data_IF_524661112220
#
_entry.id   IF_524661112220
#
_cell.length_a   1.000
_cell.length_b   1.000
_cell.length_c   1.000
_cell.angle_alpha   90.00
_cell.angle_beta   90.00
_cell.angle_gamma   90.00
#
_symmetry.space_group_name_H-M   'P 1'
#
loop_
_entity.id
_entity.type
_entity.pdbx_description
1 polymer ?
#
# COMPACT_ATOMS: atom_id res chain seq x y z
N UNK A 1 -9.15 18.70 -40.44
CA UNK A 1 -9.24 19.47 -38.97
C UNK A 1 -8.01 18.88 -38.52
N UNK A 2 -6.97 19.53 -38.89
CA UNK A 2 -5.63 19.35 -37.80
C UNK A 2 -5.34 20.32 -36.95
N UNK A 3 -5.28 20.29 -35.42
CA UNK A 3 -4.50 20.81 -34.15
C UNK A 3 -2.80 20.86 -34.67
N UNK A 4 -2.61 21.84 -34.49
CA UNK A 4 -1.16 21.99 -33.66
C UNK A 4 0.31 21.93 -32.76
N UNK A 5 1.45 22.05 -33.62
CA UNK A 5 2.25 22.06 -32.68
C UNK A 5 2.02 23.24 -30.84
N UNK A 6 3.60 23.04 -30.94
CA UNK A 6 5.12 22.88 -30.94
C UNK A 6 5.65 22.56 -29.57
N UNK A 7 6.76 22.01 -29.26
CA UNK A 7 7.92 22.63 -28.16
C UNK A 7 8.60 21.70 -27.23
N UNK A 8 10.01 21.59 -27.85
CA UNK A 8 10.82 21.06 -27.36
C UNK A 8 11.78 22.43 -26.25
N UNK A 9 12.38 21.81 -25.01
CA UNK A 9 14.15 22.25 -24.79
C UNK A 9 14.62 21.32 -24.22
N UNK A 10 15.83 20.71 -24.30
CA UNK A 10 16.57 20.49 -23.01
C UNK A 10 17.85 21.85 -22.57
N UNK A 11 17.85 21.31 -21.16
CA UNK A 11 19.67 22.15 -20.67
C UNK A 11 20.19 20.95 -20.14
N UNK A 12 21.47 20.86 -20.43
CA UNK A 12 22.12 19.43 -19.65
C UNK A 12 23.23 20.37 -18.61
N UNK A 13 23.41 20.19 -17.56
CA UNK A 13 24.39 20.15 -16.68
C UNK A 13 25.12 19.01 -16.21
N UNK A 14 26.09 18.73 -17.13
CA UNK A 14 27.53 17.48 -16.31
C UNK A 14 28.65 18.72 -15.76
N UNK A 15 28.77 17.97 -14.48
CA UNK A 15 29.98 17.70 -14.14
C UNK A 15 30.44 17.00 -12.63
N UNK A 16 31.32 16.19 -12.67
CA UNK A 16 31.96 15.27 -12.31
C UNK A 16 32.78 16.12 -10.73
N UNK A 17 33.12 14.89 -10.13
CA UNK A 17 34.03 14.89 -8.71
C UNK A 17 33.74 14.10 -7.99
N UNK A 18 34.98 13.01 -8.55
CA UNK A 18 35.90 11.97 -7.81
C UNK A 18 36.74 12.60 -7.60
N UNK A 19 36.97 12.27 -6.02
CA UNK A 19 38.20 12.74 -5.16
C UNK A 19 38.26 11.15 -4.29
N UNK A 20 39.00 10.31 -4.17
CA UNK A 20 39.87 9.73 -3.44
C UNK A 20 40.15 10.18 -2.13
N UNK A 21 40.64 9.73 -1.43
CA UNK A 21 41.33 9.61 -0.46
C UNK A 21 41.64 8.44 0.97
N UNK A 22 42.62 7.13 0.93
CA UNK A 22 42.59 6.50 1.80
C UNK A 22 44.09 7.31 2.17
N UNK A 23 44.42 6.84 3.24
CA UNK A 23 45.20 7.03 4.29
C UNK A 23 45.51 7.05 5.86
N UNK A 24 45.89 6.53 6.68
CA UNK A 24 46.01 6.58 7.86
C UNK A 24 45.56 5.86 9.37
N UNK A 25 45.83 4.65 9.56
CA UNK A 25 47.27 4.02 9.88
C UNK A 25 47.03 4.32 11.69
N UNK A 26 47.12 3.49 12.22
CA UNK A 26 47.21 3.12 14.07
C UNK A 26 47.76 4.38 14.82
N UNK A 27 47.38 4.12 15.92
CA UNK A 27 47.99 3.18 17.17
C UNK A 27 47.23 3.37 18.67
N UNK A 28 46.75 2.56 19.15
CA UNK A 28 47.38 2.01 20.60
C UNK A 28 46.87 3.10 21.71
N UNK A 29 45.85 2.27 22.37
CA UNK A 29 45.90 1.59 23.82
C UNK A 29 45.50 2.36 25.18
N UNK A 30 44.88 2.05 25.99
CA UNK A 30 44.80 2.39 27.30
C UNK A 30 43.36 2.96 28.12
N UNK A 31 42.44 2.36 28.58
CA UNK A 31 42.53 1.80 30.00
C UNK A 31 42.19 3.34 30.50
N UNK A 32 40.83 3.15 31.16
CA UNK A 32 40.48 3.56 32.82
C UNK A 32 38.87 3.12 32.98
N UNK A 33 38.56 1.79 33.75
CA UNK A 33 37.77 1.96 34.84
C UNK A 33 37.34 3.39 35.90
N UNK A 34 36.21 3.37 36.20
CA UNK A 34 36.07 4.06 37.63
C UNK A 34 35.29 3.75 37.94
N UNK A 35 35.28 3.53 39.77
CA UNK A 35 33.72 2.66 39.96
C UNK A 35 32.86 3.59 41.24
N UNK A 36 31.75 3.13 41.75
CA UNK A 36 31.15 3.26 42.35
C UNK A 36 32.03 3.89 43.81
N UNK A 37 30.73 4.65 44.53
CA UNK A 37 31.01 5.42 46.12
C UNK A 37 29.97 5.22 46.54
N UNK A 38 29.07 4.19 47.59
CA UNK A 38 27.88 4.86 48.42
C UNK A 38 28.21 5.98 49.23
N UNK A 39 27.13 6.72 49.71
CA UNK A 39 26.92 7.21 50.84
C UNK A 39 25.49 7.39 51.85
N UNK A 40 24.81 5.97 52.39
CA UNK A 40 23.72 6.55 53.00
C UNK A 40 24.26 7.89 54.13
N UNK A 41 23.28 8.05 54.66
CA UNK A 41 22.99 8.87 56.08
C UNK A 41 21.78 9.20 56.06
N UNK A 42 20.53 8.58 56.96
CA UNK A 42 19.69 9.30 57.30
C UNK A 42 19.78 10.39 59.10
N UNK A 43 19.14 11.48 58.79
CA UNK A 43 18.80 12.22 59.77
C UNK A 43 17.54 12.45 60.39
N UNK A 44 16.63 11.75 61.02
CA UNK A 44 15.34 12.69 61.20
C UNK A 44 15.53 13.90 62.41
N UNK A 45 14.92 15.20 61.97
CA UNK A 45 14.53 16.03 62.86
C UNK A 45 13.02 17.03 62.74
N UNK A 46 12.30 16.66 63.65
CA UNK A 46 11.24 17.27 64.20
C UNK A 46 11.32 18.79 64.24
N UNK A 47 10.21 19.21 63.81
CA UNK A 47 9.74 20.85 64.10
C UNK A 47 10.62 22.02 64.03
N UNK A 48 10.09 22.91 63.32
CA UNK A 48 9.79 24.01 63.92
C UNK A 48 9.30 25.00 62.62
N UNK A 49 8.54 25.83 62.69
CA UNK A 49 7.22 26.49 61.85
C UNK A 49 6.86 27.77 62.85
N UNK A 50 6.74 28.64 62.36
CA UNK A 50 6.28 29.50 60.99
C UNK A 50 7.05 31.06 60.65
N UNK A 51 6.47 31.04 59.71
CA UNK A 51 5.86 32.81 58.81
C UNK A 51 6.95 33.09 57.71
N UNK A 52 5.42 32.76 56.74
CA UNK A 52 5.78 34.17 54.95
C UNK A 52 6.64 33.34 54.03
N UNK A 53 5.76 32.47 53.74
CA UNK A 53 6.08 32.53 52.26
C UNK A 53 4.90 32.64 51.31
N UNK A 54 4.36 33.57 50.90
CA UNK A 54 3.41 33.77 49.83
C UNK A 54 3.23 32.86 48.81
N UNK A 55 2.57 31.86 49.15
CA UNK A 55 1.86 30.72 47.94
C UNK A 55 1.25 31.67 47.27
N UNK A 56 1.92 31.94 45.79
CA UNK A 56 1.23 31.72 44.92
C UNK A 56 0.05 30.74 44.16
N UNK A 57 -0.65 30.70 43.42
CA UNK A 57 -1.92 29.83 43.30
C UNK A 57 -1.55 28.64 43.00
N UNK A 58 -1.88 27.69 44.17
CA UNK A 58 -1.36 26.18 43.30
C UNK A 58 -2.22 25.84 42.96
N UNK A 59 -1.46 25.55 41.49
CA UNK A 59 -2.39 24.47 40.39
C UNK A 59 -3.03 23.57 40.81
N UNK A 60 -4.23 23.36 40.77
CA UNK A 60 -5.53 22.46 41.05
C UNK A 60 -4.38 20.46 40.86
N UNK A 61 -4.24 20.05 41.52
CA UNK A 61 -4.10 18.48 41.53
C UNK A 61 -5.27 17.93 40.59
N UNK A 62 -4.94 17.42 39.40
CA UNK A 62 -6.04 16.94 38.70
C UNK A 62 -6.54 15.90 40.00
N UNK A 63 -7.58 16.25 40.08
CA UNK A 63 -8.43 14.65 40.98
C UNK A 63 -8.79 14.15 40.00
N UNK A 64 -8.15 13.05 39.61
CA UNK A 64 -8.91 11.82 39.06
C UNK A 64 -9.53 11.18 39.87
N UNK A 65 -10.04 10.86 40.72
CA UNK A 65 -11.17 10.35 41.30
C UNK A 65 -12.37 11.58 42.18
N UNK A 66 -12.98 12.52 41.40
CA UNK A 66 -13.87 13.33 41.61
C UNK A 66 -15.08 12.68 41.14
N UNK A 67 -15.44 11.80 42.43
CA UNK A 67 -16.74 10.83 42.55
C UNK A 67 -17.99 12.07 42.16
N UNK A 68 -18.72 12.08 41.11
CA UNK A 68 -19.37 12.47 40.55
C UNK A 68 -20.30 12.80 41.95
N UNK A 69 -20.99 14.24 42.26
CA UNK A 69 -21.47 14.31 43.23
C UNK A 69 -22.69 13.92 43.06
N UNK A 70 -23.16 12.94 43.52
CA UNK A 70 -24.82 12.40 43.28
C UNK A 70 -26.18 13.49 43.61
N UNK A 71 -26.51 13.65 42.53
CA UNK A 71 -27.70 14.38 43.26
C UNK A 71 -28.65 14.18 44.27
N UNK A 72 -28.92 15.43 45.30
CA UNK A 72 -29.63 15.62 46.37
C UNK A 72 -31.19 15.11 46.30
N UNK A 73 -31.24 14.36 46.89
CA UNK A 73 -33.11 14.04 47.06
C UNK A 73 -34.13 14.97 47.48
N UNK A 74 -34.36 15.60 46.17
CA UNK A 74 -35.67 16.08 46.57
C UNK A 74 -36.89 15.75 46.37
N UNK A 75 -38.33 16.16 46.78
CA UNK A 75 -39.39 15.97 46.78
C UNK A 75 -39.75 15.22 44.98
N UNK A 76 -39.55 16.19 44.33
CA UNK A 76 -39.73 16.14 43.16
C UNK A 76 -38.23 16.34 42.09
N UNK A 77 -37.76 15.21 41.55
CA UNK A 77 -36.81 15.37 40.76
C UNK A 77 -36.97 14.96 39.33
N UNK A 78 -36.04 15.83 38.37
CA UNK A 78 -36.34 15.75 36.90
C UNK A 78 -34.70 14.96 36.42
N UNK A 79 -35.37 13.78 35.90
CA UNK A 79 -34.07 12.86 35.40
C UNK A 79 -33.80 13.49 33.81
N UNK A 80 -32.90 14.01 33.74
CA UNK A 80 -32.40 14.34 32.61
C UNK A 80 -32.60 13.06 31.33
N UNK A 81 -32.31 13.63 29.79
CA UNK A 81 -32.66 12.31 28.86
C UNK A 81 -31.21 11.75 28.72
N UNK A 82 -31.61 10.44 28.32
CA UNK A 82 -30.67 9.47 28.54
C UNK A 82 -29.67 9.24 29.75
N UNK A 83 -30.35 9.63 30.82
CA UNK A 83 -29.66 9.18 32.55
C UNK A 83 -31.25 8.52 33.10
N UNK A 84 -30.06 7.26 34.03
CA UNK A 84 -30.69 6.28 34.69
C UNK A 84 -30.85 6.54 36.00
N UNK A 85 -31.55 7.01 37.10
CA UNK A 85 -31.35 6.93 38.36
C UNK A 85 -31.37 5.76 39.18
N UNK A 86 -30.68 5.03 39.66
CA UNK A 86 -30.66 3.93 40.39
C UNK A 86 -31.62 4.05 42.16
N UNK A 87 -32.58 3.66 42.22
CA UNK A 87 -32.82 4.28 43.77
C UNK A 87 -33.38 3.26 44.65
N UNK A 88 -32.68 3.10 45.96
CA UNK A 88 -32.57 2.79 46.83
C UNK A 88 -33.45 3.43 48.08
N UNK A 89 -34.55 2.16 48.46
CA UNK A 89 -35.14 2.69 49.75
C UNK A 89 -34.78 1.87 50.91
N UNK A 90 -34.25 2.43 52.17
CA UNK A 90 -33.81 2.18 53.15
C UNK A 90 -32.75 1.19 53.39
N UNK A 91 -31.74 1.11 51.98
CA UNK A 91 -30.88 0.53 52.03
C UNK A 91 -30.99 -0.97 50.58
N UNK A 92 -32.41 -0.85 50.38
CA UNK A 92 -32.81 -2.37 49.07
C UNK A 92 -33.44 -1.41 47.99
N UNK A 93 -32.87 -2.20 46.76
CA UNK A 93 -33.05 -1.43 45.22
C UNK A 93 -34.53 -1.13 45.83
N UNK A 94 -35.06 -0.28 45.17
CA UNK A 94 -36.79 0.26 44.82
C UNK A 94 -37.00 0.39 43.55
N UNK A 95 -36.35 0.95 42.71
CA UNK A 95 -37.08 1.50 40.89
C UNK A 95 -35.46 2.01 40.29
N UNK A 96 -35.86 1.86 39.15
CA UNK A 96 -34.80 2.81 38.45
C UNK A 96 -35.99 3.79 37.42
N UNK A 97 -35.44 5.24 37.78
CA UNK A 97 -36.28 6.18 36.94
C UNK A 97 -35.50 6.63 35.79
N UNK A 98 -36.78 6.75 34.82
CA UNK A 98 -36.66 7.43 33.18
C UNK A 98 -36.35 8.67 33.47
N UNK A 99 -35.73 8.80 32.27
CA UNK A 99 -36.05 10.61 32.15
C UNK A 99 -37.61 10.88 32.16
N UNK A 100 -37.48 12.10 32.49
CA UNK A 100 -38.90 12.80 33.05
C UNK A 100 -39.20 12.90 34.22
N UNK A 101 -40.50 13.45 34.85
CA UNK A 101 -40.28 13.98 36.25
C UNK A 101 -40.36 12.64 37.02
N UNK A 102 -39.76 12.53 38.15
CA UNK A 102 -39.72 11.44 38.99
C UNK A 102 -40.24 12.40 40.24
N UNK A 103 -40.70 11.29 41.22
CA UNK A 103 -41.37 11.57 42.61
C UNK A 103 -40.78 10.70 43.53
N UNK A 104 -39.97 11.19 44.42
CA UNK A 104 -39.09 10.54 45.65
C UNK A 104 -39.80 11.15 47.23
N UNK A 105 -40.07 10.29 48.12
CA UNK A 105 -39.73 10.66 49.55
C UNK A 105 -38.67 10.85 50.15
N UNK A 106 -38.13 12.04 50.39
CA UNK A 106 -36.93 12.69 51.13
C UNK A 106 -36.63 12.09 52.53
N UNK A 107 -35.78 11.40 52.72
CA UNK A 107 -34.87 10.49 53.79
C UNK A 107 -35.20 9.11 53.17
N UNK A 108 -36.42 8.45 52.93
CA UNK A 108 -36.46 7.04 52.72
C UNK A 108 -36.42 6.79 51.13
N UNK A 109 -36.14 7.59 50.19
CA UNK A 109 -35.34 6.98 49.06
C UNK A 109 -34.00 7.83 48.92
N UNK A 110 -32.84 6.60 48.35
CA UNK A 110 -32.19 7.81 47.86
C UNK A 110 -31.40 7.08 46.93
N UNK A 111 -31.04 8.27 45.54
CA UNK A 111 -30.32 7.91 44.73
C UNK A 111 -28.94 7.28 44.70
N UNK A 112 -28.43 6.27 44.36
CA UNK A 112 -27.06 5.68 44.84
C UNK A 112 -26.13 5.56 43.90
N UNK A 113 -26.81 5.48 42.41
CA UNK A 113 -26.34 5.19 41.32
C UNK A 113 -26.67 6.37 40.25
N UNK A 114 -25.93 7.03 39.19
CA UNK A 114 -26.40 7.59 38.07
C UNK A 114 -25.61 6.98 37.19
N UNK A 115 -26.37 6.51 35.96
CA UNK A 115 -25.62 5.51 35.14
C UNK A 115 -26.28 6.36 33.35
N UNK A 116 -25.57 7.05 33.02
CA UNK A 116 -25.80 7.49 31.53
C UNK A 116 -26.04 6.31 30.58
N UNK A 117 -27.13 6.78 29.76
CA UNK A 117 -27.56 5.65 28.67
C UNK A 117 -26.69 5.50 27.79
N UNK A 118 -25.95 7.25 27.01
CA UNK A 118 -25.31 7.21 26.16
C UNK A 118 -24.38 6.19 25.99
N UNK A 119 -23.72 6.20 24.45
CA UNK A 119 -22.42 5.41 24.32
C UNK A 119 -21.68 6.54 24.62
N UNK A 120 -20.64 5.60 25.23
CA UNK A 120 -19.21 5.90 26.14
C UNK A 120 -17.97 5.10 25.46
N UNK A 121 -16.74 5.92 25.26
CA UNK A 121 -16.03 5.28 24.93
C UNK A 121 -14.81 5.13 26.41
N UNK A 122 -14.26 3.93 26.70
CA UNK A 122 -13.50 3.14 27.47
C UNK A 122 -12.26 3.24 26.82
N UNK A 123 -11.07 3.66 26.75
CA UNK A 123 -9.63 3.43 26.80
C UNK A 123 -9.00 2.04 27.30
N UNK A 124 -8.84 1.27 26.49
CA UNK A 124 -8.13 0.38 26.96
C UNK A 124 -6.47 1.06 27.10
N UNK A 125 -5.91 0.23 28.20
CA UNK A 125 -4.66 0.67 28.42
C UNK A 125 -3.78 -0.43 27.46
N UNK A 126 -2.62 -0.17 27.10
CA UNK A 126 -1.61 -0.72 26.30
C UNK A 126 -0.95 -2.14 27.13
N UNK A 127 -0.68 -2.74 26.16
CA UNK A 127 -0.67 -4.47 26.97
C UNK A 127 0.63 -4.76 25.89
N UNK A 128 1.54 -5.80 26.39
CA UNK A 128 2.27 -6.97 25.49
C UNK A 128 2.15 -8.00 25.68
N UNK A 129 1.59 -8.43 24.45
CA UNK A 129 0.94 -9.69 23.83
C UNK A 129 1.93 -10.46 23.05
N UNK A 130 2.41 -11.52 22.99
CA UNK A 130 2.98 -12.41 22.09
C UNK A 130 2.42 -12.81 21.08
N UNK A 131 2.41 -13.07 19.99
CA UNK A 131 2.31 -13.53 18.57
C UNK A 131 2.31 -15.03 18.32
N UNK A 132 1.40 -16.20 17.87
CA UNK A 132 2.01 -17.50 17.63
C UNK A 132 3.37 -17.43 17.04
N UNK A 133 3.96 -16.75 16.03
CA UNK A 133 5.16 -16.59 15.70
C UNK A 133 6.27 -16.01 16.58
N UNK A 134 6.27 -16.19 17.82
CA UNK A 134 6.78 -15.62 18.60
C UNK A 134 7.56 -14.43 18.99
N UNK A 135 6.74 -13.43 17.93
CA UNK A 135 6.94 -11.43 18.22
C UNK A 135 6.29 -11.03 19.46
N UNK A 136 6.68 -10.27 20.15
CA UNK A 136 6.50 -9.45 20.94
C UNK A 136 5.77 -8.13 20.43
N UNK A 137 4.28 -7.65 20.62
CA UNK A 137 3.67 -6.29 20.30
C UNK A 137 3.33 -5.55 21.59
N UNK A 138 3.02 -4.46 21.36
CA UNK A 138 2.67 -3.28 21.86
C UNK A 138 0.99 -3.13 21.55
N UNK A 139 -0.14 -3.00 21.86
CA UNK A 139 -1.53 -2.91 21.62
C UNK A 139 -2.13 -2.34 22.60
N UNK A 140 -2.82 -1.33 21.80
CA UNK A 140 -4.36 -0.17 23.22
C UNK A 140 -5.39 -0.63 21.81
N UNK A 141 -6.52 0.04 22.51
CA UNK A 141 -7.60 -0.10 22.02
C UNK A 141 -8.54 1.23 22.32
N UNK A 142 -9.66 1.14 21.90
CA UNK A 142 -11.13 2.10 22.32
C UNK A 142 -11.85 1.04 22.23
N UNK A 143 -12.76 0.78 23.53
CA UNK A 143 -14.05 0.33 23.60
C UNK A 143 -15.30 0.61 23.47
N UNK A 144 -16.28 0.80 23.03
CA UNK A 144 -17.06 1.71 22.57
C UNK A 144 -18.39 0.53 23.64
N UNK A 145 -19.24 1.59 25.01
CA UNK A 145 -19.75 0.54 25.14
C UNK A 145 -21.38 1.54 25.61
N UNK A 146 -22.50 1.02 26.31
CA UNK A 146 -23.75 1.80 26.06
C UNK A 146 -23.95 0.67 27.39
N UNK A 147 -25.05 1.51 28.03
CA UNK A 147 -25.58 0.82 29.39
C UNK A 147 -27.29 0.52 28.83
N UNK A 148 -27.33 -0.76 28.79
CA UNK A 148 -28.94 -1.42 28.12
C UNK A 148 -29.28 -1.47 29.78
N UNK A 149 -29.04 -2.11 30.69
CA UNK A 149 -29.80 -2.06 31.98
C UNK A 149 -28.88 -1.50 33.22
N UNK A 150 -29.59 -0.23 33.29
CA UNK A 150 -28.73 0.52 34.77
C UNK A 150 -28.92 -0.79 36.14
N UNK A 151 -29.57 -1.22 36.23
CA UNK A 151 -29.94 -1.85 37.57
C UNK A 151 -28.59 -3.45 37.81
N UNK A 152 -28.15 -4.08 36.55
CA UNK A 152 -27.13 -5.15 36.48
C UNK A 152 -25.66 -4.37 35.82
N UNK A 153 -25.30 -3.56 35.27
CA UNK A 153 -24.54 -2.31 35.70
C UNK A 153 -24.18 -1.47 36.64
N UNK A 154 -25.29 -1.53 37.67
CA UNK A 154 -24.75 -0.86 39.26
C UNK A 154 -25.08 -2.02 40.04
N UNK A 155 -25.62 -3.19 40.63
CA UNK A 155 -25.25 -4.05 41.12
C UNK A 155 -24.52 -5.18 40.67
N UNK A 156 -24.49 -5.57 39.10
CA UNK A 156 -23.31 -6.97 38.87
C UNK A 156 -21.77 -6.33 39.37
N UNK A 157 -21.55 -5.20 39.38
CA UNK A 157 -19.75 -5.54 39.74
C UNK A 157 -19.90 -3.90 40.36
N UNK A 158 -18.87 -3.22 41.18
CA UNK A 158 -18.45 -1.97 41.72
C UNK A 158 -17.93 -0.57 40.73
N UNK A 159 -17.22 -1.39 39.24
CA UNK A 159 -17.16 -0.54 38.36
C UNK A 159 -17.38 -1.51 37.36
N UNK A 160 -18.05 -1.43 36.62
CA UNK A 160 -18.47 -2.16 35.15
C UNK A 160 -17.67 -1.67 34.04
N UNK A 161 -17.07 0.02 33.95
CA UNK A 161 -15.96 0.27 32.87
C UNK A 161 -14.11 -0.40 33.39
N UNK A 162 -14.07 -0.51 34.72
CA UNK A 162 -12.67 -0.76 34.93
C UNK A 162 -13.23 -2.82 34.77
N UNK A 163 -14.53 -3.01 34.96
CA UNK A 163 -14.44 -5.01 35.02
C UNK A 163 -14.14 -5.46 33.11
N UNK A 164 -14.83 -4.27 32.38
CA UNK A 164 -14.74 -4.43 30.92
C UNK A 164 -13.32 -4.05 30.69
N UNK A 165 -12.74 -3.16 31.14
CA UNK A 165 -11.52 -2.93 30.41
C UNK A 165 -10.26 -3.93 30.92
N UNK A 166 -10.99 -4.93 32.03
CA UNK A 166 -9.91 -5.92 32.09
C UNK A 166 -10.16 -7.29 31.27
N UNK A 167 -11.76 -7.27 31.23
CA UNK A 167 -11.64 -8.37 30.18
C UNK A 167 -10.98 -8.05 29.15
N UNK A 168 -11.68 -7.36 28.37
CA UNK A 168 -10.96 -6.74 27.09
C UNK A 168 -9.91 -6.83 26.56
N UNK A 169 -8.96 -6.17 27.91
CA UNK A 169 -7.66 -6.83 27.66
C UNK A 169 -6.93 -8.14 27.68
N UNK A 170 -7.22 -9.24 28.74
CA UNK A 170 -7.41 -10.44 28.70
C UNK A 170 -7.71 -11.21 27.30
N UNK A 171 -8.91 -10.62 26.73
CA UNK A 171 -9.43 -11.25 25.15
C UNK A 171 -8.35 -10.99 24.16
N UNK A 172 -7.79 -9.57 24.04
CA UNK A 172 -7.21 -9.30 23.21
C UNK A 172 -6.05 -9.80 23.18
N UNK A 173 -5.46 -9.78 24.44
CA UNK A 173 -3.97 -11.15 24.81
C UNK A 173 -4.45 -12.17 24.35
N UNK A 174 -5.70 -12.99 24.52
CA UNK A 174 -5.15 -13.90 23.89
C UNK A 174 -5.68 -14.24 22.31
N UNK A 175 -6.42 -13.62 21.74
CA UNK A 175 -6.70 -13.51 20.05
C UNK A 175 -5.57 -12.80 19.52
N UNK A 176 -4.39 -11.97 19.84
CA UNK A 176 -3.50 -12.02 19.15
C UNK A 176 -2.44 -13.07 19.36
N UNK A 177 -2.25 -13.72 20.93
CA UNK A 177 -1.62 -15.21 21.11
C UNK A 177 -1.66 -16.19 19.77
N UNK A 178 -2.82 -16.50 19.04
CA UNK A 178 -3.72 -17.40 18.41
C UNK A 178 -3.28 -16.89 16.99
N UNK A 179 -2.50 -15.53 16.57
CA UNK A 179 -2.21 -15.18 15.43
C UNK A 179 -1.23 -14.86 14.73
N UNK A 180 -0.50 -14.68 14.05
CA UNK A 180 0.49 -14.69 13.32
C UNK A 180 0.42 -12.67 13.15
N UNK A 181 1.52 -12.42 12.95
CA UNK A 181 2.53 -11.05 12.98
C UNK A 181 1.50 -10.52 11.50
N UNK A 182 2.22 -10.91 10.44
CA UNK A 182 1.27 -10.32 9.57
C UNK A 182 -0.65 -10.66 9.45
N UNK A 183 -1.26 -11.64 9.68
CA UNK A 183 -2.60 -11.70 10.02
C UNK A 183 -3.23 -10.56 10.79
N UNK A 184 -2.36 -10.05 11.97
CA UNK A 184 -2.82 -9.18 12.70
C UNK A 184 -2.59 -7.74 12.15
N UNK A 185 -1.76 -7.60 11.41
CA UNK A 185 -1.68 -6.51 10.82
C UNK A 185 -2.52 -6.19 9.11
N UNK A 186 -2.83 -7.25 8.79
CA UNK A 186 -3.59 -7.37 7.75
C UNK A 186 -5.06 -7.41 7.76
N UNK A 187 -5.62 -8.41 8.68
CA UNK A 187 -7.01 -8.77 9.34
C UNK A 187 -7.24 -7.86 10.20
N UNK A 188 -6.74 -6.89 10.36
CA UNK A 188 -7.55 -5.49 11.72
C UNK A 188 -9.01 -6.10 12.10
N UNK A 189 -9.96 -5.78 10.98
CA UNK A 189 -11.30 -5.57 11.22
C UNK A 189 -12.06 -7.28 11.86
N UNK A 190 -11.22 -8.48 10.62
CA UNK A 190 -11.72 -9.61 11.59
C UNK A 190 -11.52 -9.40 13.19
N UNK A 191 -9.88 -9.15 13.74
CA UNK A 191 -10.15 -8.98 14.71
C UNK A 191 -10.81 -8.42 16.06
N UNK A 192 -10.78 -7.36 15.20
CA UNK A 192 -12.32 -6.23 15.88
C UNK A 192 -13.28 -6.90 16.14
N UNK A 193 -13.64 -7.36 15.13
CA UNK A 193 -15.42 -8.29 14.84
C UNK A 193 -15.36 -9.35 16.06
N UNK A 194 -14.31 -10.18 16.34
CA UNK A 194 -14.07 -11.25 17.45
C UNK A 194 -14.10 -10.90 18.64
N UNK A 195 -13.32 -9.92 18.86
CA UNK A 195 -13.10 -9.53 19.86
C UNK A 195 -13.96 -9.04 20.79
N UNK A 196 -14.83 -8.12 19.89
CA UNK A 196 -16.28 -7.54 20.31
C UNK A 196 -17.25 -8.53 20.55
N UNK A 197 -17.44 -9.83 19.63
CA UNK A 197 -18.04 -10.68 19.74
C UNK A 197 -17.82 -11.06 21.58
N UNK A 198 -16.82 -11.66 21.45
CA UNK A 198 -16.41 -12.50 22.76
C UNK A 198 -16.71 -11.00 23.91
N UNK A 199 -16.72 -10.24 24.37
CA UNK A 199 -16.56 -9.28 25.07
C UNK A 199 -18.29 -9.29 25.28
N UNK A 200 -18.90 -9.07 24.41
CA UNK A 200 -20.36 -8.41 24.15
C UNK A 200 -21.06 -9.49 24.63
N UNK A 201 -21.01 -10.69 24.41
CA UNK A 201 -21.58 -12.05 25.48
C UNK A 201 -21.48 -11.88 26.62
N UNK A 202 -20.51 -11.54 27.21
CA UNK A 202 -20.09 -12.00 28.84
C UNK A 202 -20.24 -10.30 29.03
N UNK A 203 -20.30 -9.21 28.66
CA UNK A 203 -20.86 -7.97 29.37
C UNK A 203 -22.30 -8.21 29.44
N UNK A 204 -22.71 -8.02 28.23
CA UNK A 204 -24.76 -8.30 28.46
C UNK A 204 -24.94 -9.40 29.32
N UNK A 205 -24.74 -10.45 29.79
CA UNK A 205 -25.25 -11.88 30.51
C UNK A 205 -24.70 -10.97 32.06
N UNK A 206 -23.65 -10.47 32.40
CA UNK A 206 -23.28 -10.13 33.79
C UNK A 206 -23.45 -8.85 34.16
N UNK A 207 -22.76 -7.95 33.49
CA UNK A 207 -23.20 -6.36 34.08
C UNK A 207 -24.73 -5.38 33.02
N UNK A 208 -24.61 -6.02 32.39
CA UNK A 208 -26.02 -5.40 31.84
C UNK A 208 -25.09 -4.71 30.42
N UNK A 209 -24.06 -4.49 30.00
CA UNK A 209 -23.68 -3.69 29.19
C UNK A 209 -23.59 -4.11 28.03
N UNK A 210 -23.62 -3.43 27.02
CA UNK A 210 -23.62 -3.73 25.41
C UNK A 210 -22.66 -2.90 25.28
N UNK A 211 -21.87 -3.85 24.54
CA UNK A 211 -20.21 -3.24 23.53
C UNK A 211 -20.67 -3.49 22.36
N UNK A 212 -20.91 -2.09 21.82
CA UNK A 212 -20.51 -1.87 20.44
C UNK A 212 -19.69 -1.83 19.06
N UNK A 213 -19.10 -1.44 19.68
CA UNK A 213 -17.69 -1.80 18.76
C UNK A 213 -16.52 -1.72 19.68
N UNK A 214 -15.00 -2.50 19.01
CA UNK A 214 -13.98 -2.33 19.93
C UNK A 214 -12.90 -1.93 18.49
N UNK A 215 -12.29 -0.76 18.98
CA UNK A 215 -11.04 -0.69 17.86
C UNK A 215 -10.05 -0.28 18.58
N UNK A 216 -9.11 -1.02 17.76
CA UNK A 216 -7.60 -1.16 17.82
C UNK A 216 -7.22 0.39 17.71
N UNK A 217 -6.69 0.55 18.53
CA UNK A 217 -5.87 2.20 18.00
C UNK A 217 -4.29 2.02 17.38
N UNK A 218 -3.59 2.08 18.19
CA UNK A 218 -1.88 1.50 17.65
C UNK A 218 -1.57 0.06 17.83
N UNK A 219 -0.63 -0.55 16.42
CA UNK A 219 -0.19 -1.77 17.27
C UNK A 219 1.38 -1.49 16.40
N UNK A 220 2.16 -1.56 17.50
CA UNK A 220 3.67 -1.46 17.86
C UNK A 220 4.67 -2.60 17.88
N UNK A 221 4.74 -3.17 16.81
CA UNK A 221 6.04 -4.05 16.72
C UNK A 221 7.48 -3.38 16.78
N UNK A 222 8.58 -4.32 17.70
CA UNK A 222 9.87 -4.01 17.94
C UNK A 222 10.11 -3.55 16.47
N UNK A 223 11.78 -2.48 16.27
CA UNK A 223 11.92 -2.49 15.06
C UNK A 223 12.95 -3.39 14.06
N UNK A 224 12.87 -4.21 14.90
CA UNK A 224 14.30 -4.67 14.35
C UNK A 224 13.14 -6.09 13.33
N UNK A 225 12.19 -7.03 13.71
CA UNK A 225 11.41 -7.03 13.08
C UNK A 225 10.52 -6.28 12.11
N UNK A 226 10.76 -5.69 12.30
CA UNK A 226 9.88 -4.36 11.42
C UNK A 226 10.64 -4.17 9.95
N UNK A 227 12.30 -4.36 10.02
CA UNK A 227 13.08 -4.09 9.02
C UNK A 227 13.45 -5.25 8.44
N UNK A 228 13.85 -6.24 8.99
CA UNK A 228 13.47 -7.73 8.63
C UNK A 228 12.07 -7.71 7.70
N UNK A 229 11.25 -8.04 8.20
CA UNK A 229 10.06 -7.61 7.20
C UNK A 229 9.80 -6.88 5.69
N UNK A 230 10.14 -5.24 5.99
CA UNK A 230 10.09 -4.61 4.98
C UNK A 230 11.40 -4.97 3.99
N UNK A 231 12.74 -5.50 4.45
CA UNK A 231 13.60 -5.85 3.73
C UNK A 231 13.12 -7.77 2.63
N UNK A 232 12.38 -8.28 3.41
CA UNK A 232 11.71 -9.20 2.57
C UNK A 232 10.56 -9.10 1.66
N UNK A 233 9.69 -8.37 2.19
CA UNK A 233 8.48 -7.82 1.04
C UNK A 233 9.12 -6.83 0.05
N UNK A 234 10.26 -6.29 0.54
CA UNK A 234 11.02 -4.98 -0.80
C UNK A 234 11.49 -6.25 -1.83
N UNK A 235 12.38 -7.23 -1.56
CA UNK A 235 12.85 -8.07 -1.83
C UNK A 235 11.64 -9.32 -2.89
N UNK A 236 10.43 -9.53 -2.50
CA UNK A 236 9.81 -10.34 -2.90
C UNK A 236 8.97 -9.46 -3.88
N UNK A 237 8.92 -8.09 -3.71
CA UNK A 237 8.11 -7.19 -4.68
C UNK A 237 9.17 -7.24 -5.61
N UNK A 238 10.35 -6.99 -6.02
CA UNK A 238 11.31 -6.76 -6.83
C UNK A 238 11.53 -8.01 -7.28
N UNK A 239 11.58 -8.74 -6.98
CA UNK A 239 11.64 -10.74 -7.95
C UNK A 239 10.54 -10.84 -8.71
N UNK A 240 9.04 -9.65 -7.83
CA UNK A 240 8.04 -10.17 -9.04
C UNK A 240 7.71 -9.21 -9.82
N UNK A 241 8.16 -7.99 -9.69
CA UNK A 241 8.46 -6.70 -10.61
C UNK A 241 9.40 -7.29 -11.97
N UNK A 242 10.44 -7.95 -11.32
CA UNK A 242 11.79 -8.62 -12.36
C UNK A 242 11.31 -9.36 -13.47
N UNK A 243 10.53 -10.74 -12.41
CA UNK A 243 9.96 -11.82 -13.73
C UNK A 243 8.50 -10.92 -14.73
N UNK A 244 7.89 -9.87 -14.19
CA UNK A 244 6.60 -9.46 -14.82
C UNK A 244 7.03 -8.59 -15.57
N UNK A 245 8.57 -8.37 -15.61
CA UNK A 245 8.69 -7.05 -16.97
C UNK A 245 9.86 -7.99 -17.57
N UNK A 246 10.49 -9.20 -17.49
CA UNK A 246 10.68 -10.26 -18.36
C UNK A 246 9.82 -10.54 -19.28
N UNK A 247 8.61 -11.28 -18.66
CA UNK A 247 7.50 -11.79 -19.14
C UNK A 247 6.94 -10.49 -19.95
N UNK A 248 6.80 -9.32 -19.67
CA UNK A 248 5.69 -8.31 -20.31
C UNK A 248 6.34 -7.69 -21.48
N UNK A 249 8.64 -8.24 -21.47
CA UNK A 249 9.04 -8.20 -22.73
C UNK A 249 9.14 -9.10 -23.94
N UNK A 250 9.29 -10.24 -23.36
CA UNK A 250 8.63 -11.82 -24.25
C UNK A 250 7.57 -11.05 -25.05
N UNK A 251 6.32 -11.04 -23.84
CA UNK A 251 5.12 -10.76 -24.95
C UNK A 251 5.10 -9.91 -26.30
N UNK A 252 5.81 -8.41 -25.34
CA UNK A 252 5.86 -7.30 -26.42
C UNK A 252 6.64 -7.85 -27.58
N UNK A 253 8.00 -8.83 -27.74
CA UNK A 253 8.47 -9.21 -28.73
C UNK A 253 7.65 -9.79 -29.88
N UNK A 254 7.15 -11.32 -28.85
CA UNK A 254 6.38 -11.56 -29.86
C UNK A 254 5.01 -11.55 -30.64
N UNK A 255 4.43 -10.40 -29.66
CA UNK A 255 3.62 -9.32 -30.29
C UNK A 255 3.83 -8.53 -31.58
N UNK A 256 5.36 -7.80 -31.48
CA UNK A 256 5.73 -6.86 -32.37
C UNK A 256 6.29 -8.23 -34.02
N UNK A 257 6.37 -8.80 -32.95
CA UNK A 257 7.09 -10.33 -34.64
C UNK A 257 6.14 -10.49 -35.28
N UNK A 258 4.91 -10.59 -34.49
CA UNK A 258 3.35 -11.46 -35.51
C UNK A 258 2.84 -10.12 -35.81
N UNK A 259 2.82 -9.02 -35.41
CA UNK A 259 2.68 -7.44 -36.15
C UNK A 259 3.41 -7.61 -37.62
N UNK A 260 4.30 -7.32 -37.36
CA UNK A 260 5.11 -7.31 -38.22
C UNK A 260 4.91 -8.46 -39.72
N UNK A 261 4.92 -9.52 -39.41
CA UNK A 261 4.83 -11.04 -39.85
C UNK A 261 3.26 -10.95 -40.28
N UNK A 262 2.46 -10.88 -40.22
CA UNK A 262 1.29 -10.17 -40.95
C UNK A 262 1.06 -9.20 -41.32
N UNK A 263 1.41 -8.11 -41.26
CA UNK A 263 2.11 -6.46 -41.94
C UNK A 263 2.67 -7.00 -43.28
N UNK A 264 3.67 -8.11 -43.31
CA UNK A 264 4.67 -8.67 -44.60
C UNK A 264 3.61 -8.98 -45.34
N UNK A 265 2.73 -10.11 -44.77
CA UNK A 265 1.34 -11.31 -45.56
C UNK A 265 0.57 -10.16 -46.26
N UNK A 266 0.07 -9.22 -45.60
CA UNK A 266 -0.95 -8.21 -46.10
C UNK A 266 -0.51 -7.44 -47.09
N UNK A 267 0.86 -6.78 -47.07
CA UNK A 267 1.58 -6.05 -48.26
C UNK A 267 2.07 -7.00 -49.12
N UNK A 268 2.53 -8.48 -49.18
CA UNK A 268 2.36 -9.14 -50.35
C UNK A 268 1.57 -9.27 -51.15
N UNK A 269 0.32 -9.97 -50.21
CA UNK A 269 -0.98 -10.46 -50.61
C UNK A 269 -1.63 -9.01 -51.77
N UNK A 270 -2.09 -8.02 -50.89
CA UNK A 270 -2.17 -5.90 -51.51
C UNK A 270 -1.21 -6.28 -52.55
N UNK A 271 0.41 -6.47 -52.92
CA UNK A 271 1.20 -6.25 -53.81
C UNK A 271 0.74 -7.24 -55.07
N UNK A 272 -0.08 -7.96 -55.04
CA UNK A 272 0.05 -9.61 -56.35
C UNK A 272 -1.73 -8.97 -56.25
N UNK A 273 -2.63 -8.70 -55.62
CA UNK A 273 -3.80 -8.22 -56.14
C UNK A 273 -3.63 -6.81 -56.98
N UNK A 274 -2.40 -5.92 -56.77
CA UNK A 274 -2.43 -5.07 -57.72
C UNK A 274 -1.91 -5.49 -58.72
N UNK A 275 -0.85 -6.30 -58.91
CA UNK A 275 -0.43 -6.59 -60.09
C UNK A 275 -1.35 -6.94 -61.11
N UNK A 276 -2.23 -8.42 -60.14
CA UNK A 276 -3.21 -8.71 -61.06
C UNK A 276 -4.27 -7.62 -61.72
N UNK A 277 -4.49 -6.71 -61.00
CA UNK A 277 -5.65 -5.84 -61.53
C UNK A 277 -4.97 -4.66 -62.29
N UNK A 278 -4.02 -4.27 -62.21
CA UNK A 278 -3.14 -3.58 -63.51
C UNK A 278 -3.12 -4.54 -64.66
N UNK A 279 -2.67 -6.17 -64.34
CA UNK A 279 -2.94 -6.76 -65.67
C UNK A 279 -4.03 -6.61 -66.55
N UNK A 280 -5.05 -7.03 -65.56
CA UNK A 280 -6.54 -7.23 -65.90
C UNK A 280 -6.96 -6.12 -66.62
N UNK A 281 -6.12 -4.74 -66.13
CA UNK A 281 -6.88 -3.61 -66.97
C UNK A 281 -5.84 -3.32 -68.26
N UNK A 282 -4.93 -3.75 -68.40
CA UNK A 282 -3.91 -3.46 -69.17
C UNK A 282 -4.53 -4.28 -70.46
N UNK A 283 -5.25 -5.48 -70.25
CA UNK A 283 -5.84 -6.56 -71.73
C UNK A 283 -7.16 -5.72 -71.79
N UNK A 284 -7.71 -5.11 -71.34
CA UNK A 284 -9.31 -4.51 -71.82
C UNK A 284 -8.76 -2.93 -71.95
N UNK A 285 -7.42 -2.00 -71.89
CA UNK A 285 -8.08 -1.04 -72.26
C UNK A 285 -6.49 -0.94 -73.53
N UNK A 286 -7.43 -0.04 -74.99
CA UNK A 286 -6.48 0.11 -75.57
C UNK A 286 -5.49 0.66 -75.84
N UNK A 287 -3.74 0.78 -75.51
CA UNK A 287 -2.91 1.25 -75.99
C UNK A 287 -1.89 1.57 -74.07
N UNK A 288 -2.49 0.18 -73.11
CA UNK A 288 -2.20 0.01 -72.09
C UNK A 288 -0.47 0.13 -72.24
N UNK A 289 0.38 -1.14 -72.85
CA UNK A 289 1.53 -0.91 -73.26
C UNK A 289 2.37 -0.36 -73.28
N UNK A 290 1.34 1.26 -73.56
CA UNK A 290 2.62 2.18 -74.66
C UNK A 290 2.66 2.79 -72.95
N UNK A 291 1.80 3.33 -72.08
CA UNK A 291 1.77 3.44 -71.14
C UNK A 291 2.55 3.07 -69.36
N UNK A 292 2.88 1.63 -70.01
CA UNK A 292 3.66 1.07 -68.47
C UNK A 292 4.87 1.47 -69.29
N UNK A 293 5.60 1.62 -70.42
CA UNK A 293 6.74 1.49 -70.62
C UNK A 293 7.16 2.60 -70.32
N UNK A 294 6.41 4.11 -70.61
CA UNK A 294 6.74 5.62 -70.15
C UNK A 294 7.02 5.15 -68.55
N UNK A 295 5.62 5.01 -68.03
CA UNK A 295 6.10 4.76 -66.19
C UNK A 295 7.35 4.07 -65.61
N UNK A 296 7.85 2.78 -66.14
CA UNK A 296 8.94 2.34 -65.88
C UNK A 296 9.74 3.37 -66.32
N UNK A 297 10.07 4.11 -67.58
CA UNK A 297 11.15 4.69 -67.19
C UNK A 297 11.14 6.10 -66.77
N UNK A 298 9.88 6.24 -65.94
CA UNK A 298 10.00 7.90 -65.23
C UNK A 298 10.51 6.89 -63.80
N UNK A 299 10.01 5.81 -63.82
CA UNK A 299 10.55 4.99 -62.05
C UNK A 299 12.21 5.17 -62.26
N UNK A 300 12.40 4.69 -63.41
CA UNK A 300 13.92 4.70 -63.61
C UNK A 300 14.70 5.57 -63.47
N UNK A 301 13.82 6.77 -64.15
CA UNK A 301 14.59 8.29 -63.66
C UNK A 301 14.85 8.87 -62.31
N UNK A 302 13.64 8.10 -61.66
CA UNK A 302 12.95 8.67 -60.28
C UNK A 302 14.09 8.00 -59.39
N UNK A 303 14.08 6.86 -59.62
CA UNK A 303 15.50 5.88 -58.98
C UNK A 303 16.82 6.58 -58.82
N UNK A 304 16.85 6.24 -60.16
CA UNK A 304 18.63 7.34 -60.61
C UNK A 304 18.88 8.38 -60.37
N UNK A 305 17.59 9.62 -59.85
CA UNK A 305 17.75 10.96 -59.27
C UNK A 305 17.90 10.61 -57.77
N UNK A 306 17.32 9.30 -57.21
CA UNK A 306 18.13 9.51 -55.83
C UNK A 306 19.48 9.00 -55.91
N UNK A 307 19.40 8.06 -56.38
CA UNK A 307 20.93 7.68 -56.11
C UNK A 307 21.96 8.72 -56.77
N UNK A 308 21.59 9.44 -57.39
CA UNK A 308 22.75 10.48 -58.25
C UNK A 308 22.86 11.83 -56.73
N UNK A 309 21.39 11.89 -56.05
CA UNK A 309 21.47 12.49 -54.75
C UNK A 309 22.68 12.01 -53.59
N UNK A 310 22.30 10.65 -53.78
CA UNK A 310 23.21 10.30 -52.10
C UNK A 310 24.60 9.70 -52.57
N UNK A 311 24.74 9.59 -53.77
CA UNK A 311 26.40 8.97 -53.93
C UNK A 311 26.88 9.87 -55.05
N UNK A 312 28.41 10.03 -54.80
CA UNK A 312 28.82 11.50 -55.26
C UNK A 312 29.85 10.68 -56.44
N UNK A 313 29.80 9.53 -56.91
CA UNK A 313 30.34 9.00 -57.99
C UNK A 313 29.76 8.59 -58.87
N UNK A 314 29.28 8.65 -59.99
CA UNK A 314 28.22 7.94 -60.99
C UNK A 314 29.22 7.76 -61.73
N UNK A 315 28.35 5.93 -61.82
CA UNK A 315 29.52 5.11 -63.11
C UNK A 315 27.92 4.65 -64.04
N UNK A 316 28.36 5.69 -65.51
CA UNK A 316 27.35 5.40 -66.65
C UNK A 316 27.79 4.04 -67.34
N UNK A 317 27.06 2.99 -67.35
CA UNK A 317 27.87 2.38 -68.70
C UNK A 317 27.60 2.93 -70.03
N UNK A 318 28.66 3.11 -70.96
CA UNK A 318 28.94 3.34 -71.86
C UNK A 318 28.08 3.26 -73.08
N UNK A 319 27.14 2.41 -72.62
CA UNK A 319 25.82 1.95 -74.05
C UNK A 319 24.63 2.13 -73.70
N UNK A 320 23.87 3.01 -73.94
CA UNK A 320 22.41 3.19 -73.43
C UNK A 320 21.45 2.59 -74.28
N UNK A 321 22.02 1.66 -75.47
CA UNK A 321 21.44 1.22 -76.57
C UNK A 321 20.90 0.02 -76.50
N UNK A 322 21.53 -0.69 -75.81
CA UNK A 322 21.20 -2.22 -75.59
C UNK A 322 20.34 -2.40 -73.72
N UNK A 323 19.12 -2.14 -73.92
CA UNK A 323 18.35 -2.48 -72.75
C UNK A 323 18.35 -3.81 -71.96
N UNK A 324 18.23 -4.87 -73.35
CA UNK A 324 18.36 -6.39 -73.12
C UNK A 324 20.01 -6.74 -72.19
N UNK A 325 20.73 -6.27 -73.04
CA UNK A 325 22.19 -6.93 -72.00
C UNK A 325 21.98 -6.23 -70.60
N UNK A 326 21.79 -5.04 -70.73
CA UNK A 326 21.63 -4.99 -69.00
C UNK A 326 20.72 -5.89 -68.25
N UNK A 327 19.37 -6.12 -68.64
CA UNK A 327 18.73 -6.56 -68.29
C UNK A 327 19.26 -8.17 -68.17
N UNK A 328 20.01 -8.87 -68.62
CA UNK A 328 20.68 -9.79 -68.90
C UNK A 328 21.27 -10.20 -67.96
N UNK A 329 22.25 -8.69 -68.03
CA UNK A 329 23.67 -9.04 -67.32
C UNK A 329 22.96 -8.86 -65.71
N UNK A 330 21.82 -8.00 -65.56
CA UNK A 330 21.30 -7.80 -64.02
C UNK A 330 20.27 -8.62 -63.66
N UNK A 331 19.82 -10.12 -64.54
CA UNK A 331 19.05 -10.93 -63.72
C UNK A 331 20.56 -12.15 -63.67
N UNK A 332 21.47 -11.88 -64.50
CA UNK A 332 22.67 -13.45 -64.41
C UNK A 332 23.10 -12.86 -62.91
N UNK A 333 23.37 -11.78 -62.95
CA UNK A 333 23.83 -11.01 -61.69
C UNK A 333 22.61 -11.45 -60.29
N UNK A 334 21.66 -11.47 -60.21
CA UNK A 334 20.63 -11.68 -59.34
C UNK A 334 20.45 -13.24 -59.17
N UNK A 335 20.27 -14.08 -60.31
CA UNK A 335 20.56 -15.34 -60.00
C UNK A 335 21.61 -16.10 -59.19
N UNK A 336 23.16 -15.33 -59.36
CA UNK A 336 24.53 -15.74 -59.00
C UNK A 336 24.12 -15.06 -57.25
N UNK A 337 23.60 -14.11 -57.04
CA UNK A 337 23.50 -13.78 -55.72
C UNK A 337 22.70 -14.70 -54.89
N UNK A 338 21.46 -14.94 -55.65
CA UNK A 338 20.27 -15.70 -54.89
C UNK A 338 21.23 -17.03 -54.88
N UNK A 339 21.60 -17.60 -55.69
CA UNK A 339 22.26 -18.91 -55.79
C UNK A 339 23.99 -18.92 -54.26
N UNK A 340 23.92 -17.83 -54.28
CA UNK A 340 24.93 -17.98 -53.12
C UNK A 340 24.33 -17.57 -51.65
N UNK A 341 23.02 -16.69 -51.70
CA UNK A 341 22.18 -16.92 -50.75
C UNK A 341 21.74 -18.04 -50.25
N UNK A 342 21.14 -18.73 -50.97
CA UNK A 342 20.90 -20.58 -50.83
C UNK A 342 21.87 -21.15 -50.58
N UNK A 343 22.71 -20.84 -51.19
CA UNK A 343 24.19 -22.24 -50.25
C UNK A 343 23.99 -21.60 -48.98
N UNK A 344 24.42 -20.13 -48.49
CA UNK A 344 24.96 -19.31 -47.34
C UNK A 344 23.59 -19.87 -46.32
N UNK A 345 22.27 -20.19 -46.95
CA UNK A 345 21.58 -20.56 -45.51
C UNK A 345 21.41 -22.18 -45.57
N UNK A 346 21.40 -22.68 -46.58
CA UNK A 346 22.23 -24.18 -46.51
C UNK A 346 23.32 -24.50 -45.18
N UNK A 347 24.14 -24.20 -45.59
CA UNK A 347 25.52 -24.08 -44.62
C UNK A 347 25.33 -23.64 -43.48
N UNK A 348 23.97 -22.41 -42.93
CA UNK A 348 24.10 -22.69 -41.62
C UNK A 348 23.12 -23.45 -41.31
N UNK A 349 22.19 -23.91 -41.86
CA UNK A 349 21.04 -24.88 -41.27
C UNK A 349 21.75 -26.60 -41.13
N UNK A 350 22.77 -26.77 -41.82
CA UNK A 350 23.26 -28.18 -41.51
C UNK A 350 24.39 -27.85 -40.57
N UNK A 351 24.91 -26.76 -39.79
CA UNK A 351 25.82 -26.14 -39.16
C UNK A 351 25.27 -25.97 -37.87
N UNK A 352 24.25 -25.94 -37.89
CA UNK A 352 22.82 -26.15 -36.52
C UNK A 352 22.31 -27.62 -36.37
N UNK A 353 22.25 -28.26 -37.33
CA UNK A 353 21.92 -29.97 -36.79
C UNK A 353 23.06 -31.21 -36.32
N UNK A 354 24.43 -30.42 -36.26
CA UNK A 354 25.15 -31.27 -35.63
C UNK A 354 25.88 -30.69 -34.56
N UNK A 355 24.91 -29.74 -33.72
CA UNK A 355 24.99 -28.71 -32.62
C UNK A 355 23.88 -29.65 -31.76
N UNK A 356 23.03 -30.43 -31.71
CA UNK A 356 21.99 -30.92 -30.69
C UNK A 356 22.23 -31.90 -29.99
#
# INVERSE_FOLDING_TARGET
>A
MCFARPGRQKRDVTTCLHIDRKAGKMLASRLAKTPVRNVALLRNYSSINPLMARQGPVSPALNFFQKERLPANTIIKFVPQQTAYVVERMGKFHKILKPGMAILIPVLDKITYVQSLKETAIEIPSQNAITADNVSLELDGILYVKVHDPYKASYGVEDFKFAISQLAQTTMRSEIGSLNLDSVLKERQSLNFNINKIINEAAKEHWGVECLRYEIRDIHPPQNVLDAMHRQVSAERSKRAEILESEGTRQSRINIAEGEKQALILKAEATALSIEKIANSIKNTPGGTDAINLQVAQEYIKEFGKIAKETNTIVLPSNLGDLNGLMAAGLGMFQTLNRNTDKKIESVTEKGEEAK
#
